data_IF_998575393450
#
_entry.id   IF_998575393450
#
_cell.length_a   1.000
_cell.length_b   1.000
_cell.length_c   1.000
_cell.angle_alpha   90.00
_cell.angle_beta   90.00
_cell.angle_gamma   90.00
#
_symmetry.space_group_name_H-M   'P 1'
#
loop_
_entity.id
_entity.type
_entity.pdbx_description
1 polymer ?
#
# COMPACT_ATOMS: atom_id res chain seq x y z
N UNK A 1 -0.01 -53.85 -23.37
CA UNK A 1 0.52 -52.96 -22.77
C UNK A 1 0.66 -51.99 -24.05
N UNK A 2 -0.25 -51.47 -24.64
CA UNK A 2 -0.43 -50.24 -26.44
C UNK A 2 1.03 -49.21 -25.77
N UNK A 3 1.57 -49.22 -26.99
CA UNK A 3 2.69 -47.96 -27.14
C UNK A 3 2.11 -46.70 -27.35
N UNK A 4 1.92 -45.74 -26.59
CA UNK A 4 1.44 -44.31 -26.85
C UNK A 4 1.89 -43.98 -27.87
N UNK A 5 0.83 -43.83 -28.83
CA UNK A 5 0.77 -43.09 -30.31
C UNK A 5 1.58 -41.56 -30.09
N UNK A 6 2.22 -41.43 -31.28
CA UNK A 6 2.46 -39.87 -31.51
C UNK A 6 0.95 -38.78 -31.26
N UNK A 7 -0.17 -38.59 -31.09
CA UNK A 7 -1.12 -37.93 -30.47
C UNK A 7 -1.04 -38.08 -29.17
N UNK A 8 -1.14 -38.71 -28.35
CA UNK A 8 -0.90 -39.04 -27.21
C UNK A 8 0.01 -37.90 -26.61
N UNK A 9 1.61 -38.45 -26.80
CA UNK A 9 2.51 -37.28 -26.70
C UNK A 9 1.81 -35.88 -26.70
N UNK A 10 1.50 -35.53 -28.25
CA UNK A 10 1.27 -33.99 -28.67
C UNK A 10 0.14 -33.67 -27.55
N UNK A 11 -0.79 -34.58 -27.08
CA UNK A 11 -1.45 -33.86 -26.16
C UNK A 11 -1.23 -33.77 -25.06
N UNK A 12 -0.21 -34.49 -24.42
CA UNK A 12 0.41 -34.13 -23.08
C UNK A 12 1.09 -32.80 -22.79
N UNK A 13 1.96 -32.72 -24.15
CA UNK A 13 2.85 -31.32 -24.30
C UNK A 13 1.75 -30.39 -24.49
N UNK A 14 1.01 -30.01 -25.21
CA UNK A 14 -0.30 -28.98 -25.14
C UNK A 14 -0.57 -28.95 -23.48
N UNK A 15 -1.07 -30.09 -23.00
CA UNK A 15 -1.79 -29.67 -21.60
C UNK A 15 -0.49 -29.13 -20.58
N UNK A 16 0.34 -29.68 -20.83
CA UNK A 16 1.87 -28.96 -19.85
C UNK A 16 2.02 -27.58 -20.02
N UNK A 17 2.18 -27.06 -21.60
CA UNK A 17 1.91 -26.01 -21.84
C UNK A 17 1.58 -24.83 -21.59
N UNK A 18 0.02 -24.68 -21.41
CA UNK A 18 -1.47 -24.56 -20.69
C UNK A 18 -1.52 -24.06 -19.36
N UNK A 19 -1.22 -25.23 -18.91
CA UNK A 19 -0.99 -25.57 -17.57
C UNK A 19 -0.01 -24.35 -16.75
N UNK A 20 1.18 -24.94 -17.46
CA UNK A 20 2.03 -23.49 -17.73
C UNK A 20 1.79 -22.23 -17.53
N UNK A 21 1.08 -22.20 -19.10
CA UNK A 21 0.36 -20.47 -19.36
C UNK A 21 -0.76 -19.87 -17.80
N UNK A 22 -1.32 -20.94 -17.61
CA UNK A 22 -2.30 -20.64 -16.73
C UNK A 22 -1.69 -20.69 -15.34
N UNK A 23 -0.72 -20.84 -15.00
CA UNK A 23 -0.17 -20.67 -13.55
C UNK A 23 0.58 -19.28 -13.93
N UNK A 24 1.12 -18.82 -14.81
CA UNK A 24 1.98 -17.84 -15.28
C UNK A 24 0.91 -16.31 -15.07
N UNK A 25 -0.59 -17.07 -16.06
CA UNK A 25 -1.04 -15.54 -15.62
C UNK A 25 -2.34 -15.64 -14.35
N UNK A 26 -1.94 -16.61 -14.15
CA UNK A 26 -3.38 -16.79 -12.95
C UNK A 26 -2.60 -16.47 -11.40
N UNK A 27 -1.30 -15.96 -11.47
CA UNK A 27 -0.99 -15.64 -10.18
C UNK A 27 0.66 -16.30 -9.74
N UNK A 28 1.40 -16.73 -10.30
CA UNK A 28 2.61 -17.10 -10.57
C UNK A 28 3.93 -16.19 -10.49
N UNK A 29 3.53 -15.04 -11.20
CA UNK A 29 4.62 -14.79 -11.93
C UNK A 29 4.46 -12.79 -11.76
N UNK A 30 3.91 -12.20 -10.83
CA UNK A 30 3.92 -10.84 -10.89
C UNK A 30 3.77 -10.41 -9.21
N UNK A 31 4.28 -11.47 -8.08
CA UNK A 31 4.23 -10.89 -6.97
C UNK A 31 5.54 -9.70 -6.45
N UNK A 32 6.58 -9.96 -7.35
CA UNK A 32 7.83 -9.40 -6.62
C UNK A 32 7.56 -7.36 -7.00
N UNK A 33 6.88 -7.33 -8.18
CA UNK A 33 6.61 -5.28 -8.59
C UNK A 33 5.83 -5.11 -7.62
N UNK A 34 5.29 -5.81 -7.24
CA UNK A 34 3.95 -4.91 -6.27
C UNK A 34 4.31 -4.48 -5.15
N UNK A 35 5.47 -4.90 -4.39
CA UNK A 35 6.17 -4.76 -3.25
C UNK A 35 6.57 -2.88 -3.15
N UNK A 36 7.66 -2.71 -4.12
CA UNK A 36 8.32 -1.95 -4.38
C UNK A 36 7.53 -0.71 -5.05
N UNK A 37 6.17 -0.61 -5.82
CA UNK A 37 5.45 -0.14 -6.01
C UNK A 37 4.12 0.45 -4.52
N UNK A 38 3.75 -0.53 -3.92
CA UNK A 38 3.08 -0.41 -2.69
C UNK A 38 3.95 0.77 -1.77
N UNK A 39 5.07 0.73 -1.71
CA UNK A 39 6.17 1.54 -0.77
C UNK A 39 6.23 3.03 -1.70
N UNK A 40 6.70 2.87 -2.72
CA UNK A 40 6.69 4.22 -3.35
C UNK A 40 5.35 5.03 -3.19
N UNK A 41 3.98 4.52 -3.43
CA UNK A 41 3.11 4.70 -3.20
C UNK A 41 2.48 5.48 -1.52
N UNK A 42 3.21 4.26 -0.92
CA UNK A 42 3.21 4.67 0.82
C UNK A 42 3.13 6.65 0.92
N UNK A 43 4.81 6.34 0.42
CA UNK A 43 5.87 7.43 0.80
C UNK A 43 4.76 8.77 -0.35
N UNK A 44 4.19 8.51 -0.97
CA UNK A 44 3.48 9.81 -1.89
C UNK A 44 2.20 10.14 -0.96
N UNK A 45 1.60 9.06 -0.66
CA UNK A 45 0.20 9.50 0.30
C UNK A 45 0.85 10.28 1.92
N UNK A 46 2.06 9.75 2.23
CA UNK A 46 2.39 10.22 3.52
C UNK A 46 2.89 11.85 3.00
N UNK A 47 3.25 12.20 1.83
CA UNK A 47 4.18 13.56 1.42
C UNK A 47 2.35 14.49 1.16
N UNK A 48 1.04 13.84 0.73
CA UNK A 48 0.39 13.96 0.08
C UNK A 48 -0.59 14.75 1.34
N UNK A 49 -0.54 13.64 2.26
CA UNK A 49 -1.16 14.12 3.55
C UNK A 49 -0.36 14.98 4.20
N UNK A 50 0.72 15.47 4.10
CA UNK A 50 1.14 16.62 4.89
C UNK A 50 0.81 18.12 4.20
N UNK A 51 0.90 18.15 2.84
CA UNK A 51 0.12 19.25 2.17
C UNK A 51 -1.29 19.20 2.47
N UNK A 52 -2.30 18.15 2.47
CA UNK A 52 -3.28 18.38 3.34
C UNK A 52 -3.87 19.14 4.45
N UNK A 53 -3.23 18.52 5.63
CA UNK A 53 -2.44 19.03 6.67
C UNK A 53 -2.54 20.60 6.77
N UNK A 54 -1.48 21.23 6.00
CA UNK A 54 -0.89 22.62 5.90
C UNK A 54 -1.89 23.14 5.06
N UNK A 55 -2.96 22.67 4.10
CA UNK A 55 -3.93 23.29 3.54
C UNK A 55 -5.02 23.79 4.75
N UNK A 56 -5.47 22.58 5.50
CA UNK A 56 -6.38 22.52 6.80
C UNK A 56 -5.61 23.51 7.90
N UNK A 57 -4.48 23.64 8.04
CA UNK A 57 -3.92 24.40 9.40
C UNK A 57 -4.20 26.00 9.01
N UNK A 58 -3.86 26.18 8.23
CA UNK A 58 -4.57 28.03 7.67
C UNK A 58 -5.86 28.11 7.37
N UNK A 59 -6.70 27.07 6.84
CA UNK A 59 -8.05 27.75 6.56
C UNK A 59 -9.00 27.08 7.98
N UNK A 60 -8.85 25.93 8.49
CA UNK A 60 -9.67 24.82 9.04
C UNK A 60 -9.68 25.39 10.82
N UNK A 61 -11.53 24.45 11.37
CA UNK A 61 -11.16 24.26 12.32
C UNK A 61 -9.80 23.35 13.06
N UNK A 62 -9.71 23.56 14.45
CA UNK A 62 -9.23 22.90 15.30
C UNK A 62 -9.23 21.51 15.34
N UNK A 63 -10.35 21.18 15.39
CA UNK A 63 -11.17 19.76 15.35
C UNK A 63 -10.44 19.15 14.02
N UNK A 64 -10.87 19.87 12.61
CA UNK A 64 -10.12 19.17 11.54
C UNK A 64 -8.73 19.44 10.85
N UNK A 65 -7.98 20.09 12.18
CA UNK A 65 -5.91 19.91 11.56
C UNK A 65 -6.23 19.20 12.61
N UNK A 66 -6.60 18.35 13.96
CA UNK A 66 -6.68 17.23 14.72
C UNK A 66 -6.36 16.21 13.79
N UNK A 67 -7.59 16.07 13.05
CA UNK A 67 -7.85 14.90 12.13
C UNK A 67 -6.79 14.26 11.46
N UNK A 68 -6.39 15.67 10.75
CA UNK A 68 -5.67 15.83 9.55
C UNK A 68 -4.34 15.61 10.12
N UNK A 69 -3.83 15.66 10.98
CA UNK A 69 -2.80 15.73 11.83
C UNK A 69 -2.42 13.89 12.00
N UNK A 70 -3.34 13.42 12.49
CA UNK A 70 -3.25 11.87 12.10
C UNK A 70 -3.78 10.90 11.25
N UNK A 71 -4.49 11.79 10.06
CA UNK A 71 -4.07 11.31 8.82
C UNK A 71 -2.42 11.07 8.45
N UNK A 72 -1.89 12.33 8.76
CA UNK A 72 -0.48 12.26 7.96
C UNK A 72 0.48 11.27 9.09
N UNK A 73 0.15 10.85 10.58
CA UNK A 73 0.76 10.40 11.29
C UNK A 73 0.17 8.86 11.06
N UNK A 74 -0.77 8.34 10.21
CA UNK A 74 -1.02 7.17 10.50
C UNK A 74 -0.32 6.73 8.88
N UNK A 75 -0.29 7.75 7.92
CA UNK A 75 0.26 7.81 6.50
C UNK A 75 1.74 7.68 6.71
N UNK A 76 2.56 8.15 7.21
CA UNK A 76 3.85 7.56 7.66
C UNK A 76 4.28 6.28 8.47
N UNK A 77 2.94 5.77 9.48
CA UNK A 77 3.42 4.44 9.57
C UNK A 77 3.10 3.75 8.75
N UNK A 78 2.09 3.94 7.83
CA UNK A 78 1.83 2.51 6.98
C UNK A 78 3.20 2.96 5.79
N UNK A 79 3.70 3.66 5.73
CA UNK A 79 4.96 3.55 4.90
C UNK A 79 6.25 3.24 5.45
N UNK A 80 5.88 3.00 6.56
CA UNK A 80 7.20 2.44 7.56
C UNK A 80 8.39 3.47 8.07
N UNK A 81 7.89 4.60 7.87
CA UNK A 81 8.52 5.92 8.66
C UNK A 81 8.91 6.03 9.62
N UNK A 82 9.21 5.35 10.88
CA UNK A 82 8.89 5.67 11.95
C UNK A 82 9.60 6.60 12.85
N UNK A 83 10.74 7.53 12.54
CA UNK A 83 11.16 9.19 12.65
C UNK A 83 10.17 9.67 12.10
N UNK A 84 9.21 9.96 11.18
CA UNK A 84 8.67 10.59 10.74
C UNK A 84 6.90 10.43 11.29
N UNK A 85 6.64 9.70 11.64
CA UNK A 85 5.57 9.07 12.31
C UNK A 85 5.57 9.52 13.76
N UNK A 86 6.63 9.47 14.63
CA UNK A 86 7.12 10.20 15.59
C UNK A 86 7.03 11.40 15.49
N UNK A 87 7.63 11.84 15.20
CA UNK A 87 7.16 13.72 14.90
C UNK A 87 5.99 13.57 14.80
N UNK A 88 5.03 13.31 14.03
CA UNK A 88 3.92 13.62 13.23
C UNK A 88 2.59 13.18 14.60
N UNK A 89 3.03 12.12 15.53
CA UNK A 89 2.26 11.80 16.85
C UNK A 89 2.32 12.66 17.38
N UNK A 90 3.35 13.26 17.59
CA UNK A 90 3.21 14.20 18.36
C UNK A 90 2.41 15.85 17.97
N UNK A 91 2.61 16.16 16.81
CA UNK A 91 1.89 17.43 16.57
C UNK A 91 0.37 16.85 16.28
N UNK A 92 -0.14 15.53 15.85
CA UNK A 92 -1.11 15.07 16.43
C UNK A 92 -1.87 15.16 17.64
N UNK A 93 -0.82 15.05 18.76
CA UNK A 93 -1.38 15.42 20.10
C UNK A 93 -1.31 16.74 20.42
N UNK A 94 -0.34 17.99 20.10
CA UNK A 94 -0.23 18.83 20.38
C UNK A 94 -1.68 19.52 19.42
N UNK A 95 -1.94 19.23 18.24
CA UNK A 95 -3.38 19.90 17.65
C UNK A 95 -4.38 19.23 18.08
N UNK A 96 -4.97 18.00 18.75
CA UNK A 96 -6.02 17.18 19.17
C UNK A 96 -6.11 17.95 20.94
N UNK A 97 -5.13 17.97 21.43
CA UNK A 97 -5.17 18.92 22.32
C UNK A 97 -6.09 20.86 22.33
N UNK A 98 -5.14 21.25 21.91
CA UNK A 98 -6.15 22.32 21.07
C UNK A 98 -7.55 22.27 20.73
N UNK A 99 -7.60 21.48 19.98
CA UNK A 99 -8.80 21.21 19.90
C UNK A 99 -9.87 20.34 20.84
N UNK A 100 -9.50 20.66 22.01
CA UNK A 100 -10.18 19.58 23.26
C UNK A 100 -10.25 18.44 22.96
N UNK A 101 -9.40 17.45 22.09
CA UNK A 101 -9.94 15.85 21.84
C UNK A 101 -8.67 15.23 22.83
N UNK A 102 -8.93 15.03 23.17
CA UNK A 102 -8.28 13.26 24.17
C UNK A 102 -7.81 12.51 23.24
N UNK A 103 -6.23 12.57 23.16
CA UNK A 103 -5.62 11.32 21.68
C UNK A 103 -4.32 10.73 22.27
#
# INVERSE_FOLDING_TARGET
MSKPSFIDLQIAVTVIVVAGMLWFFLGGGMEQKAVDSLQEVNNKVASDAVTRYQMVKRNGSLSEICVEAGFVASSYLQAKDEPSYKQWKQTERDDCARAGISN
#
